data_IF_979622844419
#
_entry.id   IF_979622844419
#
_cell.length_a   1.000
_cell.length_b   1.000
_cell.length_c   1.000
_cell.angle_alpha   90.00
_cell.angle_beta   90.00
_cell.angle_gamma   90.00
#
_symmetry.space_group_name_H-M   'P 1'
#
loop_
_entity.id
_entity.type
_entity.pdbx_description
1 polymer ?
#
# COMPACT_ATOMS: atom_id res chain seq x y z
N UNK A 1 20.87 9.02 16.13
CA UNK A 1 19.90 9.03 17.43
C UNK A 1 18.29 10.09 16.51
N UNK A 2 17.66 9.54 15.93
CA UNK A 2 17.01 8.50 15.76
C UNK A 2 15.77 8.31 14.69
N UNK A 3 16.10 7.97 13.57
CA UNK A 3 15.01 8.37 12.26
C UNK A 3 13.81 7.37 12.36
N UNK A 4 14.89 5.87 13.24
CA UNK A 4 14.15 4.59 13.52
C UNK A 4 12.74 4.82 14.53
N UNK A 5 13.02 5.35 15.46
CA UNK A 5 11.89 6.10 16.05
C UNK A 5 10.84 6.20 15.51
N UNK A 6 10.48 7.17 14.56
CA UNK A 6 9.25 7.38 13.72
C UNK A 6 8.50 6.54 12.63
N UNK A 7 9.50 5.28 12.84
CA UNK A 7 8.48 4.45 12.21
C UNK A 7 7.45 3.20 13.38
N UNK A 8 8.19 3.63 14.48
CA UNK A 8 7.65 2.79 15.89
C UNK A 8 6.83 3.19 16.49
N UNK A 9 6.28 4.68 16.27
CA UNK A 9 4.99 5.83 16.42
C UNK A 9 4.36 5.36 15.27
N UNK A 10 4.39 5.31 14.36
CA UNK A 10 3.45 4.96 13.38
C UNK A 10 2.59 3.00 13.33
N UNK A 11 1.94 2.73 14.73
CA UNK A 11 1.61 1.68 15.03
C UNK A 11 -0.01 1.92 15.29
N UNK A 12 -0.36 2.91 13.81
CA UNK A 12 -1.91 2.23 13.22
C UNK A 12 -2.14 1.12 12.13
N UNK A 13 -2.35 -0.02 13.41
CA UNK A 13 -2.95 -0.51 12.50
C UNK A 13 -3.91 -0.50 11.72
N UNK A 14 -4.52 -0.89 10.44
CA UNK A 14 -5.14 -0.52 9.80
C UNK A 14 -6.88 -1.28 10.52
N UNK A 15 -7.51 -1.13 9.63
CA UNK A 15 -8.91 -1.46 10.16
C UNK A 15 -8.85 -3.21 10.23
N UNK A 16 -8.81 -3.85 10.93
CA UNK A 16 -9.70 -5.49 10.83
C UNK A 16 -10.69 -6.15 10.50
N UNK A 17 -10.96 -6.08 9.61
CA UNK A 17 -12.36 -6.14 9.27
C UNK A 17 -12.75 -7.67 9.47
N UNK A 18 -13.42 -7.95 10.51
CA UNK A 18 -13.95 -9.06 10.24
C UNK A 18 -15.54 -9.41 10.02
N UNK A 19 -15.42 -10.47 9.13
CA UNK A 19 -16.70 -10.76 8.37
C UNK A 19 -17.31 -11.91 9.34
N UNK A 20 -18.45 -11.71 10.27
CA UNK A 20 -18.76 -12.81 10.68
C UNK A 20 -20.22 -13.18 10.54
N UNK A 21 -20.49 -12.66 8.75
CA UNK A 21 -21.92 -13.23 8.53
C UNK A 21 -21.87 -14.33 6.86
N UNK A 22 -22.14 -15.57 6.68
CA UNK A 22 -21.82 -15.94 5.47
C UNK A 22 -22.27 -15.08 4.11
N UNK A 23 -21.29 -14.42 3.38
CA UNK A 23 -21.36 -13.65 2.28
C UNK A 23 -22.02 -14.54 1.23
N UNK A 24 -23.54 -14.19 0.41
CA UNK A 24 -23.96 -15.14 -0.21
C UNK A 24 -23.49 -15.47 -1.41
N UNK A 25 -22.48 -14.58 -1.65
CA UNK A 25 -21.85 -14.75 -3.63
C UNK A 25 -20.58 -14.44 -3.48
N UNK A 26 -19.85 -14.75 -4.13
CA UNK A 26 -18.41 -13.98 -4.73
C UNK A 26 -18.26 -12.68 -5.03
N UNK A 27 -19.28 -12.76 -5.50
CA UNK A 27 -19.19 -11.23 -6.47
C UNK A 27 -19.85 -9.94 -4.88
N UNK A 28 -20.37 -10.47 -4.24
CA UNK A 28 -21.18 -9.29 -2.93
C UNK A 28 -19.41 -9.49 -2.12
N UNK A 29 -19.04 -10.64 -2.02
CA UNK A 29 -17.90 -10.26 -1.03
C UNK A 29 -16.47 -9.34 -2.28
N UNK A 30 -16.65 -9.60 -3.23
CA UNK A 30 -15.70 -8.95 -4.18
C UNK A 30 -16.08 -7.36 -3.99
N UNK A 31 -17.04 -6.77 -3.77
CA UNK A 31 -17.71 -5.64 -3.48
C UNK A 31 -17.37 -4.78 -2.31
N UNK A 32 -17.22 -5.80 -0.99
CA UNK A 32 -17.54 -5.32 0.39
C UNK A 32 -15.74 -5.22 0.43
N UNK A 33 -14.91 -6.02 0.17
CA UNK A 33 -13.52 -6.05 0.15
C UNK A 33 -12.73 -5.17 -0.47
N UNK A 34 -13.27 -4.51 -1.59
CA UNK A 34 -12.58 -3.81 -2.53
C UNK A 34 -13.00 -2.23 -2.30
N UNK A 35 -14.64 -1.94 -1.22
CA UNK A 35 -15.07 -0.97 -1.09
C UNK A 35 -14.27 0.01 0.00
N UNK A 36 -13.84 -1.01 1.24
CA UNK A 36 -12.45 -0.32 1.73
C UNK A 36 -11.55 0.18 1.42
N UNK A 37 -10.65 -0.30 0.49
CA UNK A 37 -9.13 -0.14 0.13
C UNK A 37 -9.54 0.92 -0.72
N UNK A 38 -10.49 1.22 -1.60
CA UNK A 38 -10.94 1.97 -2.97
C UNK A 38 -10.74 3.22 -2.32
N UNK A 39 -11.53 3.67 -1.03
CA UNK A 39 -12.22 4.80 -0.34
C UNK A 39 -11.05 5.27 0.29
N UNK A 40 -10.08 4.14 1.06
CA UNK A 40 -9.06 4.82 1.38
C UNK A 40 -7.85 5.24 0.49
N UNK A 41 -7.58 4.60 -0.77
CA UNK A 41 -6.78 5.36 -1.89
C UNK A 41 -7.50 6.54 -2.27
N UNK A 42 -8.17 6.37 -2.53
CA UNK A 42 -9.33 8.02 -2.88
C UNK A 42 -8.69 8.80 -2.29
N UNK A 43 -9.21 8.88 -0.88
CA UNK A 43 -8.86 9.64 0.52
C UNK A 43 -7.46 9.92 0.15
N UNK A 44 -6.89 8.95 0.40
CA UNK A 44 -5.49 9.08 0.91
C UNK A 44 -4.19 9.79 -0.57
N UNK A 45 -4.81 9.87 -1.95
CA UNK A 45 -4.59 10.21 -3.01
C UNK A 45 -5.28 11.77 -3.08
N UNK A 46 -6.12 12.17 -2.56
CA UNK A 46 -6.64 13.40 -2.73
C UNK A 46 -5.70 14.09 -1.71
N UNK A 47 -6.09 13.86 -0.48
CA UNK A 47 -5.35 14.14 0.71
C UNK A 47 -3.37 14.56 0.23
N UNK A 48 -2.84 13.66 -0.07
CA UNK A 48 -1.30 13.67 -0.94
C UNK A 48 -1.12 14.54 -2.32
N UNK A 49 -2.05 14.34 -3.15
CA UNK A 49 -2.01 15.64 -4.01
C UNK A 49 -2.15 16.86 -3.57
N UNK A 50 -3.11 16.96 -2.74
CA UNK A 50 -3.24 18.60 -1.31
C UNK A 50 -2.07 18.86 -1.35
N UNK A 51 -1.45 18.06 -0.79
CA UNK A 51 -0.14 18.06 0.22
C UNK A 51 0.73 19.07 -0.72
N UNK A 52 1.03 18.55 -1.49
CA UNK A 52 2.52 19.28 -3.00
C UNK A 52 1.45 20.67 -3.42
N UNK A 53 0.04 20.73 -3.43
CA UNK A 53 -0.12 21.60 -3.85
C UNK A 53 -0.54 23.01 -2.97
N UNK A 54 -0.60 22.73 -1.81
CA UNK A 54 -0.63 24.04 -0.84
C UNK A 54 0.57 24.10 0.09
N UNK A 55 0.88 25.18 0.68
CA UNK A 55 2.48 25.36 1.17
C UNK A 55 1.86 25.15 2.29
N UNK A 56 2.89 24.53 3.37
CA UNK A 56 2.90 24.57 4.79
C UNK A 56 2.43 25.41 5.59
N UNK A 57 1.63 25.07 6.70
CA UNK A 57 0.89 25.73 7.68
C UNK A 57 1.32 26.92 8.22
N UNK A 58 2.82 26.40 8.48
CA UNK A 58 3.52 27.09 9.48
C UNK A 58 5.12 27.77 9.12
N UNK A 59 4.86 27.83 7.59
CA UNK A 59 5.64 28.42 6.75
C UNK A 59 7.44 27.42 6.64
N UNK A 60 7.47 26.62 7.27
CA UNK A 60 8.65 25.67 7.34
C UNK A 60 8.58 24.71 6.69
N UNK A 61 7.46 23.70 6.99
CA UNK A 61 7.18 22.46 6.14
C UNK A 61 8.02 21.80 6.95
N UNK A 62 7.73 20.06 7.13
CA UNK A 62 8.96 19.16 6.96
C UNK A 62 9.94 19.20 6.19
N UNK A 63 10.89 19.44 6.46
CA UNK A 63 12.40 19.27 5.61
C UNK A 63 12.47 17.79 5.32
N UNK A 64 12.78 17.24 4.37
CA UNK A 64 12.54 15.63 4.09
C UNK A 64 13.97 15.64 2.98
N UNK A 65 15.03 14.25 3.31
CA UNK A 65 15.62 13.74 1.81
C UNK A 65 14.68 13.18 0.51
N UNK A 66 14.73 13.91 -0.35
CA UNK A 66 13.94 13.22 -1.78
C UNK A 66 14.09 11.95 -1.92
N UNK A 67 15.04 11.33 -1.15
CA UNK A 67 15.30 9.86 -1.09
C UNK A 67 13.79 8.59 -0.47
N UNK A 68 13.09 9.64 0.42
CA UNK A 68 12.28 8.64 1.03
C UNK A 68 11.30 8.37 0.05
N UNK A 69 11.17 9.19 -0.62
CA UNK A 69 10.32 8.91 -1.86
C UNK A 69 9.92 7.72 -2.77
N UNK A 70 11.72 7.09 -2.77
CA UNK A 70 11.95 6.05 -3.47
C UNK A 70 11.59 4.70 -2.80
N UNK A 71 11.36 4.52 -1.66
CA UNK A 71 10.61 4.00 -0.82
C UNK A 71 8.88 3.57 -1.44
N UNK A 72 8.25 4.19 -2.32
CA UNK A 72 6.60 3.98 -2.98
C UNK A 72 6.70 4.64 -4.32
N UNK A 73 6.81 3.76 -5.34
CA UNK A 73 6.34 4.07 -6.35
C UNK A 73 5.35 4.93 -7.03
N UNK A 74 4.22 4.98 -6.17
CA UNK A 74 3.14 5.98 -6.32
C UNK A 74 3.86 7.40 -5.79
N UNK A 75 3.76 7.38 -4.76
CA UNK A 75 4.81 8.59 -4.31
C UNK A 75 5.92 9.24 -4.60
N UNK A 76 6.35 8.29 -5.31
CA UNK A 76 8.15 8.92 -5.64
C UNK A 76 7.34 9.55 -7.28
N UNK A 77 6.61 8.62 -8.36
CA UNK A 77 5.92 9.02 -9.72
C UNK A 77 5.32 10.29 -9.17
N UNK A 78 4.27 10.43 -8.03
CA UNK A 78 3.37 11.54 -8.07
C UNK A 78 4.75 12.78 -7.76
N UNK A 79 5.37 12.59 -7.01
CA UNK A 79 6.39 13.75 -6.37
C UNK A 79 7.24 14.30 -7.62
N UNK A 80 7.91 13.14 -8.13
CA UNK A 80 8.39 13.75 -9.51
C UNK A 80 7.72 14.06 -10.49
N UNK A 81 6.23 13.91 -10.64
CA UNK A 81 5.47 14.39 -11.66
C UNK A 81 4.85 16.02 -11.27
N UNK A 82 4.87 16.40 -10.12
CA UNK A 82 5.09 17.64 -9.61
C UNK A 82 5.93 18.28 -8.97
N UNK A 83 6.75 18.09 -8.45
CA UNK A 83 7.91 18.97 -8.21
C UNK A 83 9.01 19.15 -9.62
N UNK A 84 9.00 18.03 -10.42
CA UNK A 84 10.00 17.98 -11.22
C UNK A 84 11.72 18.19 -11.07
N UNK A 85 11.78 19.09 -11.57
CA UNK A 85 13.51 19.78 -11.24
C UNK A 85 14.00 19.97 -10.03
N UNK A 86 12.96 20.41 -9.10
CA UNK A 86 13.42 20.96 -7.42
C UNK A 86 13.47 19.64 -6.53
N UNK A 87 12.92 17.99 -7.29
CA UNK A 87 13.42 16.69 -6.55
C UNK A 87 14.84 16.70 -7.17
N UNK A 88 16.01 16.63 -6.50
CA UNK A 88 17.29 16.70 -6.48
C UNK A 88 17.58 15.50 -4.93
N UNK A 89 18.37 14.35 -5.06
CA UNK A 89 18.86 13.69 -4.63
C UNK A 89 19.73 14.57 -4.07
N UNK A 90 19.69 14.46 -2.39
CA UNK A 90 21.17 15.30 -2.00
C UNK A 90 20.85 16.43 -1.21
N UNK A 91 19.72 17.59 -2.20
CA UNK A 91 19.09 18.81 -1.44
C UNK A 91 17.66 18.68 -0.68
N UNK A 92 18.51 18.57 0.64
CA UNK A 92 16.48 18.58 1.41
C UNK A 92 15.48 19.54 1.08
N UNK A 93 14.83 19.05 0.59
CA UNK A 93 13.24 19.87 0.13
C UNK A 93 12.10 19.48 1.85
N UNK A 94 11.63 21.59 1.17
CA UNK A 94 10.35 21.72 2.49
C UNK A 94 8.75 21.13 1.72
N UNK A 95 8.48 19.71 2.18
CA UNK A 95 7.28 19.25 1.96
C UNK A 95 6.10 19.53 3.25
N UNK A 96 4.79 20.24 2.54
CA UNK A 96 3.63 19.91 3.49
C UNK A 96 3.74 18.82 4.44
N UNK A 97 3.60 18.58 5.68
CA UNK A 97 3.30 17.93 6.61
C UNK A 97 1.98 16.85 5.91
N UNK A 98 0.87 17.07 5.61
CA UNK A 98 0.26 16.64 4.90
C UNK A 98 0.44 15.39 4.01
N UNK A 99 1.96 15.63 3.31
CA UNK A 99 2.14 14.51 2.42
C UNK A 99 2.68 13.26 3.12
N UNK A 100 3.37 13.48 4.18
CA UNK A 100 3.75 12.44 4.91
C UNK A 100 2.43 11.90 5.55
N UNK A 101 1.38 12.66 6.13
CA UNK A 101 0.49 11.76 6.64
C UNK A 101 -0.38 11.36 5.60
N UNK A 102 -0.47 11.59 4.42
CA UNK A 102 -1.33 10.61 3.40
C UNK A 102 -0.78 9.83 2.65
N UNK A 103 0.40 9.63 3.02
CA UNK A 103 1.62 8.42 2.31
C UNK A 103 1.71 7.66 3.07
N UNK A 104 1.80 7.53 4.60
CA UNK A 104 1.30 6.55 5.94
C UNK A 104 0.40 6.00 5.58
N UNK A 105 -1.10 6.64 5.61
CA UNK A 105 -2.43 6.05 5.27
C UNK A 105 -2.51 5.44 3.97
N UNK A 106 -2.15 5.81 3.17
CA UNK A 106 -1.48 4.71 1.62
C UNK A 106 -0.90 3.61 1.61
N UNK A 107 0.38 3.60 2.81
CA UNK A 107 0.84 2.70 2.63
C UNK A 107 0.33 2.03 4.08
N UNK A 108 -0.67 1.96 5.00
CA UNK A 108 -1.24 0.97 5.56
C UNK A 108 -2.04 0.36 5.16
N UNK A 109 -3.28 1.13 4.49
CA UNK A 109 -3.97 0.97 3.04
C UNK A 109 -3.58 -0.27 1.95
N UNK A 110 -1.89 -0.23 1.89
CA UNK A 110 -1.68 -1.21 0.70
C UNK A 110 -1.07 -2.46 1.67
N UNK A 111 -0.90 -2.62 2.55
CA UNK A 111 -0.61 -3.56 3.42
C UNK A 111 -2.13 -4.07 3.76
N UNK A 112 -3.17 -3.65 3.94
CA UNK A 112 -4.35 -4.28 3.90
C UNK A 112 -4.76 -5.18 2.66
N UNK A 113 -4.41 -4.17 1.32
CA UNK A 113 -4.74 -4.42 -0.26
C UNK A 113 -3.28 -6.24 -0.67
N UNK A 114 -2.49 -6.66 0.07
CA UNK A 114 -1.42 -7.46 0.09
C UNK A 114 -2.44 -9.03 -0.05
N UNK A 115 -2.40 -9.63 -1.12
CA UNK A 115 -3.27 -10.87 -1.22
C UNK A 115 -3.19 -12.30 -0.52
N UNK A 116 -3.27 -11.50 0.68
CA UNK A 116 -2.63 -12.56 2.43
C UNK A 116 -3.57 -12.63 3.03
N UNK A 117 -4.14 -14.04 3.12
CA UNK A 117 -5.25 -14.24 4.37
C UNK A 117 -6.30 -14.08 4.17
N UNK A 118 -6.73 -13.23 5.72
CA UNK A 118 -8.00 -12.61 5.74
C UNK A 118 -8.70 -11.08 5.39
N UNK A 119 -7.27 -10.42 4.98
CA UNK A 119 -7.06 -9.46 4.62
C UNK A 119 -7.69 -8.83 3.18
N UNK A 120 -8.13 -7.75 3.15
CA UNK A 120 -9.11 -7.07 2.00
C UNK A 120 -8.52 -7.44 0.78
N UNK A 121 -7.11 -7.25 0.72
CA UNK A 121 -6.75 -8.10 -0.30
C UNK A 121 -6.42 -9.30 -0.58
N UNK A 122 -6.52 -10.27 0.24
CA UNK A 122 -6.75 -11.75 0.47
C UNK A 122 -8.27 -12.32 0.15
N UNK A 123 -8.96 -11.39 0.65
CA UNK A 123 -10.58 -11.36 0.24
C UNK A 123 -11.10 -11.24 -1.17
N UNK A 124 -9.99 -9.82 -2.11
CA UNK A 124 -10.28 -9.43 -2.97
C UNK A 124 -9.75 -10.87 -4.01
N UNK A 125 -8.57 -11.08 -3.72
CA UNK A 125 -7.74 -12.45 -4.57
C UNK A 125 -8.71 -13.62 -4.60
N UNK A 126 -9.35 -14.18 -2.97
CA UNK A 126 -10.12 -14.93 -3.22
C UNK A 126 -11.53 -14.82 -3.66
N UNK A 127 -12.39 -13.50 -3.69
CA UNK A 127 -13.56 -13.46 -4.86
C UNK A 127 -13.09 -13.86 -6.10
N UNK A 128 -12.28 -12.99 -6.90
CA UNK A 128 -11.84 -12.65 -8.36
C UNK A 128 -11.22 -14.35 -8.40
N UNK A 129 -10.46 -15.11 -8.01
CA UNK A 129 -9.68 -16.54 -8.39
C UNK A 129 -10.16 -17.87 -7.40
N UNK A 130 -11.00 -17.66 -7.14
CA UNK A 130 -11.51 -18.99 -5.64
C UNK A 130 -10.06 -19.32 -4.91
N UNK A 131 -10.66 -20.56 -4.29
CA UNK A 131 -9.67 -21.13 -3.49
C UNK A 131 -8.63 -20.94 -3.56
N UNK A 132 -8.16 -22.14 -4.61
CA UNK A 132 -6.69 -22.54 -4.75
C UNK A 132 -5.92 -21.05 -5.12
N UNK A 133 -6.16 -20.31 -6.07
CA UNK A 133 -5.35 -19.40 -6.62
C UNK A 133 -5.38 -18.36 -5.13
N UNK A 134 -6.08 -18.06 -4.57
CA UNK A 134 -6.07 -17.13 -3.82
C UNK A 134 -5.18 -17.98 -1.99
N UNK A 135 -5.00 -18.97 -2.01
CA UNK A 135 -4.23 -19.64 -1.46
C UNK A 135 -2.58 -19.74 -1.72
N UNK A 136 -2.32 -19.93 -2.95
CA UNK A 136 -1.50 -19.81 -3.51
C UNK A 136 -0.49 -18.72 -3.50
N UNK A 137 -1.04 -17.90 -3.62
CA UNK A 137 -1.07 -15.75 -3.87
C UNK A 137 -0.95 -15.67 -2.31
N UNK A 138 -1.49 -16.42 -1.19
CA UNK A 138 -1.79 -15.43 -0.18
C UNK A 138 -0.06 -16.43 0.56
N UNK A 139 0.31 -17.69 0.25
CA UNK A 139 1.47 -18.31 0.48
C UNK A 139 2.69 -18.09 0.19
N UNK A 140 2.61 -17.34 -1.10
CA UNK A 140 3.96 -16.29 -2.18
C UNK A 140 3.62 -14.84 -1.30
N UNK A 141 2.80 -14.07 -0.91
CA UNK A 141 3.16 -13.12 -0.17
C UNK A 141 3.29 -13.21 1.35
N UNK A 142 2.94 -14.30 1.72
CA UNK A 142 3.64 -14.43 3.84
C UNK A 142 5.02 -14.93 3.53
N UNK A 143 5.36 -16.17 1.99
CA UNK A 143 6.89 -16.31 2.16
C UNK A 143 7.88 -15.35 1.67
N UNK A 144 7.44 -14.28 0.47
CA UNK A 144 8.03 -13.49 0.49
C UNK A 144 8.31 -12.08 1.42
N UNK A 145 7.03 -12.11 2.06
CA UNK A 145 7.03 -11.26 3.51
C UNK A 145 8.48 -12.01 4.13
N UNK A 146 8.23 -12.93 4.60
CA UNK A 146 9.02 -14.01 5.72
C UNK A 146 10.29 -13.94 5.26
N UNK A 147 10.81 -14.39 3.60
CA UNK A 147 12.08 -13.51 3.44
C UNK A 147 12.41 -11.97 3.50
N UNK A 148 11.57 -10.75 3.47
CA UNK A 148 12.09 -9.77 3.73
C UNK A 148 12.25 -9.74 5.15
N UNK A 149 11.51 -10.38 6.20
CA UNK A 149 11.83 -10.17 7.54
C UNK A 149 12.85 -10.50 8.11
N UNK A 150 13.99 -11.30 7.20
CA UNK A 150 15.49 -11.88 8.01
C UNK A 150 15.96 -10.25 7.50
N UNK A 151 15.88 -9.19 7.11
CA UNK A 151 16.46 -8.15 6.55
C UNK A 151 15.88 -6.88 7.07
N UNK A 152 15.37 -6.95 7.54
CA UNK A 152 14.17 -5.71 7.75
C UNK A 152 13.27 -5.77 9.15
N UNK A 153 13.59 -5.12 9.98
CA UNK A 153 12.77 -5.33 11.53
C UNK A 153 11.41 -5.21 11.18
N UNK A 154 10.86 -3.94 10.48
CA UNK A 154 9.74 -3.35 9.73
C UNK A 154 9.14 -4.85 9.45
N UNK A 155 9.47 -5.53 8.22
CA UNK A 155 8.91 -6.64 7.88
C UNK A 155 8.57 -7.42 8.65
N UNK A 156 9.54 -7.90 9.75
CA UNK A 156 9.26 -8.77 10.93
C UNK A 156 8.22 -8.12 11.46
N UNK A 157 7.75 -6.99 12.07
CA UNK A 157 7.00 -6.92 12.55
C UNK A 157 5.65 -7.17 12.05
N UNK A 158 5.50 -6.48 10.32
CA UNK A 158 4.33 -6.98 9.74
C UNK A 158 4.41 -8.59 9.47
N UNK A 159 4.84 -9.79 9.42
CA UNK A 159 4.95 -11.02 9.27
C UNK A 159 4.30 -11.83 10.50
N UNK A 160 5.21 -11.54 11.90
CA UNK A 160 4.27 -11.38 13.23
C UNK A 160 2.90 -11.09 13.03
N UNK A 161 2.53 -9.92 12.80
CA UNK A 161 0.92 -9.39 12.87
C UNK A 161 0.17 -10.32 11.67
N UNK A 162 0.36 -10.40 10.38
CA UNK A 162 -0.25 -11.06 9.77
C UNK A 162 -0.36 -12.54 9.95
N UNK A 163 0.71 -13.12 10.47
CA UNK A 163 0.85 -14.52 11.13
C UNK A 163 -0.58 -14.26 12.45
N UNK A 164 -0.43 -13.65 12.86
CA UNK A 164 -1.15 -13.81 14.58
C UNK A 164 -2.32 -13.24 13.81
N UNK A 165 -2.79 -12.54 13.46
CA UNK A 165 -4.74 -11.87 13.03
C UNK A 165 -4.56 -12.10 12.15
N UNK A 166 -4.26 -12.56 11.14
CA UNK A 166 -5.23 -12.93 9.83
C UNK A 166 -4.82 -14.53 9.31
N UNK A 167 -4.40 -15.36 10.09
CA UNK A 167 -4.28 -16.63 9.68
C UNK A 167 -5.79 -17.53 9.55
N UNK A 168 -6.29 -16.68 9.14
CA UNK A 168 -7.53 -17.70 9.59
C UNK A 168 -8.20 -18.04 8.10
N UNK A 169 -8.60 -19.00 7.41
CA UNK A 169 -9.22 -19.29 6.20
C UNK A 169 -10.30 -18.39 5.93
N UNK A 170 -10.70 -17.76 4.54
CA UNK A 170 -11.72 -17.14 4.18
C UNK A 170 -13.32 -18.24 4.60
N UNK A 171 -13.63 -17.19 5.27
CA UNK A 171 -15.28 -17.83 6.42
C UNK A 171 -15.52 -18.35 4.68
N UNK A 172 -16.34 -19.80 4.67
CA UNK A 172 -17.23 -20.17 3.45
C UNK A 172 -18.37 -19.37 3.15
N UNK A 173 -18.48 -19.07 1.43
CA UNK A 173 -19.65 -18.28 1.01
C UNK A 173 -20.40 -19.53 0.67
N UNK A 174 -22.10 -18.49 0.80
CA UNK A 174 -23.53 -19.33 0.41
C UNK A 174 -23.27 -20.22 -1.06
N UNK A 175 -22.35 -19.42 -1.87
CA UNK A 175 -22.13 -20.08 -3.14
C UNK A 175 -20.57 -19.38 -3.70
N UNK A 176 -20.39 -20.11 -4.27
CA UNK A 176 -18.70 -19.92 -4.72
C UNK A 176 -18.43 -20.39 -6.16
N UNK A 177 -19.41 -20.84 -7.12
CA UNK A 177 -19.02 -21.32 -8.75
C UNK A 177 -19.40 -20.43 -9.35
N UNK A 178 -20.13 -19.36 -8.99
CA UNK A 178 -20.26 -17.81 -9.88
C UNK A 178 -19.27 -16.82 -9.63
N UNK A 179 -18.89 -16.78 -11.15
CA UNK A 179 -17.98 -15.72 -11.24
C UNK A 179 -18.27 -13.95 -11.26
N UNK A 180 -18.12 -13.47 -10.48
CA UNK A 180 -18.06 -12.17 -10.69
C UNK A 180 -18.16 -11.23 -11.69
N UNK A 181 -19.07 -10.44 -12.07
CA UNK A 181 -18.97 -8.99 -13.11
C UNK A 181 -17.79 -8.99 -13.70
N UNK A 182 -17.45 -8.84 -14.56
CA UNK A 182 -15.63 -8.06 -15.14
C UNK A 182 -15.74 -6.55 -14.51
N UNK A 183 -16.72 -5.67 -14.34
CA UNK A 183 -16.61 -4.50 -13.73
C UNK A 183 -16.21 -4.52 -11.84
N UNK A 184 -16.67 -5.64 -11.50
CA UNK A 184 -16.02 -5.85 -9.92
C UNK A 184 -14.80 -6.29 -9.94
N UNK A 185 -14.07 -7.22 -11.24
CA UNK A 185 -13.11 -8.28 -11.36
C UNK A 185 -11.98 -6.70 -11.80
N UNK A 186 -12.56 -5.64 -12.20
CA UNK A 186 -11.73 -4.48 -12.64
C UNK A 186 -11.29 -3.82 -11.38
N UNK A 187 -12.67 -3.27 -10.38
CA UNK A 187 -12.33 -3.11 -8.93
C UNK A 187 -11.43 -3.64 -8.18
N UNK A 188 -11.53 -4.73 -8.16
CA UNK A 188 -10.42 -5.60 -7.70
C UNK A 188 -9.09 -5.74 -7.97
N UNK A 189 -9.07 -5.68 -9.12
CA UNK A 189 -7.38 -5.61 -9.64
C UNK A 189 -6.91 -4.09 -9.05
N UNK A 190 -7.37 -3.33 -9.63
CA UNK A 190 -7.26 -1.95 -9.35
C UNK A 190 -6.86 -1.52 -7.77
N UNK A 191 -7.51 -2.22 -6.91
CA UNK A 191 -6.76 -2.56 -4.99
C UNK A 191 -5.86 -3.28 -5.30
N UNK A 192 -5.35 -4.46 -5.80
CA UNK A 192 -4.43 -5.05 -5.74
C UNK A 192 -3.12 -4.24 -6.54
N UNK A 193 -3.38 -3.67 -7.88
CA UNK A 193 -2.85 -2.78 -8.40
C UNK A 193 -1.99 -1.10 -7.37
N UNK A 194 -3.23 -0.64 -7.09
CA UNK A 194 -2.82 0.28 -6.20
C UNK A 194 -1.86 -0.29 -4.83
N UNK A 195 -2.21 -1.22 -4.48
CA UNK A 195 -1.53 -2.00 -3.44
C UNK A 195 0.00 -2.11 -3.40
N UNK A 196 0.35 -2.56 -4.59
CA UNK A 196 1.31 -3.04 -5.16
C UNK A 196 2.24 -1.54 -5.28
N UNK A 197 1.35 -1.20 -6.58
CA UNK A 197 2.26 0.25 -6.43
C UNK A 197 3.00 1.08 -5.48
N UNK A 198 2.08 1.08 -4.25
CA UNK A 198 2.54 2.29 -3.26
C UNK A 198 3.81 1.40 -2.30
N UNK A 199 3.62 -0.10 -2.59
CA UNK A 199 4.77 -1.08 -1.88
C UNK A 199 6.02 -1.24 -2.57
N UNK A 200 6.07 -0.88 -3.69
CA UNK A 200 6.90 -0.92 -4.49
C UNK A 200 7.85 0.09 -4.08
N UNK A 201 9.13 -0.20 -4.18
CA UNK A 201 10.16 1.13 -4.48
C UNK A 201 10.19 1.75 -5.77
N UNK A 202 10.25 2.98 -5.50
CA UNK A 202 10.52 3.84 -7.06
C UNK A 202 11.95 3.18 -7.46
N UNK A 203 12.50 3.25 -8.83
CA UNK A 203 13.33 2.18 -9.01
C UNK A 203 14.63 3.41 -10.13
N UNK A 204 13.84 4.59 -10.18
CA UNK A 204 14.98 5.58 -11.34
C UNK A 204 14.73 6.73 -10.11
N UNK A 205 16.20 7.40 -10.59
CA UNK A 205 16.52 8.38 -9.89
C UNK A 205 15.68 9.64 -10.14
N UNK A 206 15.68 10.78 -9.13
CA UNK A 206 14.92 11.63 -9.25
C UNK A 206 15.53 12.82 -9.78
N UNK A 207 16.88 12.42 -10.02
CA UNK A 207 18.19 13.62 -11.09
C UNK A 207 18.94 12.63 -11.79
N UNK A 208 18.96 13.66 -13.10
CA UNK A 208 19.65 13.11 -14.09
C UNK A 208 21.07 13.67 -14.07
N UNK A 209 22.21 13.10 -13.39
CA UNK A 209 23.64 13.16 -13.07
C UNK A 209 24.54 11.93 -13.87
N UNK A 210 23.65 11.26 -14.11
CA UNK A 210 24.20 10.24 -15.00
C UNK A 210 24.48 9.99 -16.73
N UNK A 211 24.69 11.30 -16.77
CA UNK A 211 24.68 11.23 -18.67
C UNK A 211 25.95 12.42 -18.78
N UNK A 212 26.90 12.58 -18.01
CA UNK A 212 28.00 13.84 -18.04
C UNK A 212 29.00 13.86 -17.25
N UNK A 213 29.38 12.61 -17.53
CA UNK A 213 31.00 11.96 -17.16
C UNK A 213 31.63 10.71 -17.60
N UNK A 214 31.88 10.50 -18.94
CA UNK A 214 33.07 11.17 -19.23
C UNK A 214 33.84 9.87 -19.98
N UNK A 215 34.28 9.92 -21.59
CA UNK A 215 35.45 9.07 -21.64
C UNK A 215 36.71 9.79 -21.29
#
# INVERSE_FOLDING_TARGET
MSNELLWWQIGSFGAITRILNVVPKREDLLKVAAAGPLAGFSVGLILLLSGFILPPTDGIGIIIDPSVFHESFLAGGIAKLLLGDVLKEGTPISVNPLVIWAWAGLLINSFNSIPAGELDGGRVAFAMWGRKTSARLSALSIGLLGISSLLNDVAFYWVVLIFFLQRGPIAPLSEEISDPDNKYMALGVLVLLLGLLVCLPYPFPFSNEAATTGF
#
